data_IF_676949376178
#
_entry.id   IF_676949376178
#
_cell.length_a   1.000
_cell.length_b   1.000
_cell.length_c   1.000
_cell.angle_alpha   90.00
_cell.angle_beta   90.00
_cell.angle_gamma   90.00
#
_symmetry.space_group_name_H-M   'P 1'
#
loop_
_entity.id
_entity.type
_entity.pdbx_description
1 polymer ?
#
# COMPACT_ATOMS: atom_id res chain seq x y z
N UNK A 1 10.42 6.83 -15.82
CA UNK A 1 9.79 5.90 -15.27
C UNK A 1 9.73 6.51 -13.59
N UNK A 2 8.76 6.20 -12.58
CA UNK A 2 8.52 6.47 -11.41
C UNK A 2 8.54 6.24 -10.47
N UNK A 3 9.48 6.57 -9.43
CA UNK A 3 9.57 5.55 -8.20
C UNK A 3 9.51 6.68 -7.08
N UNK A 4 9.39 5.99 -5.85
CA UNK A 4 9.60 6.85 -4.34
C UNK A 4 10.98 7.14 -4.45
N UNK A 5 11.04 7.94 -3.92
CA UNK A 5 12.86 8.48 -2.74
C UNK A 5 12.46 9.07 -1.68
N UNK A 6 13.18 8.73 -0.51
CA UNK A 6 13.23 8.76 0.77
C UNK A 6 13.80 9.49 1.51
N UNK A 7 13.78 10.07 1.97
CA UNK A 7 14.95 11.02 2.76
C UNK A 7 14.59 10.64 3.89
N UNK A 8 15.83 10.35 4.88
CA UNK A 8 16.26 10.69 6.45
C UNK A 8 16.97 11.58 6.98
N UNK A 9 16.89 12.38 7.75
CA UNK A 9 17.78 13.24 7.97
C UNK A 9 18.52 12.66 9.25
N UNK A 10 19.88 12.19 8.60
CA UNK A 10 20.37 11.65 9.54
C UNK A 10 22.46 11.74 8.80
N UNK A 11 23.22 11.67 9.72
CA UNK A 11 24.51 11.95 9.26
C UNK A 11 25.24 10.71 8.94
N UNK A 12 24.86 9.16 8.64
CA UNK A 12 24.99 8.02 8.26
C UNK A 12 24.39 7.43 7.37
N UNK A 13 24.39 6.64 6.19
CA UNK A 13 23.42 5.66 5.87
C UNK A 13 22.31 5.03 6.58
N UNK A 14 21.41 5.16 6.22
CA UNK A 14 20.19 4.45 7.05
C UNK A 14 20.45 3.01 6.92
N UNK A 15 20.32 2.23 7.75
CA UNK A 15 20.10 0.30 8.15
C UNK A 15 18.84 0.82 8.14
N UNK A 16 18.46 -1.08 7.87
CA UNK A 16 16.98 -1.37 7.84
C UNK A 16 16.79 -1.17 9.34
N UNK A 17 17.32 -1.29 10.35
CA UNK A 17 16.81 -1.44 11.88
C UNK A 17 16.72 0.27 11.88
N UNK A 18 17.53 1.18 11.35
CA UNK A 18 16.81 2.54 11.38
C UNK A 18 15.79 3.20 10.35
N UNK A 19 15.34 2.36 9.94
CA UNK A 19 14.29 2.47 8.74
C UNK A 19 12.93 1.73 9.57
N UNK A 20 12.70 0.67 10.21
CA UNK A 20 12.01 -0.04 11.53
C UNK A 20 11.43 1.51 12.10
N UNK A 21 12.76 1.91 12.75
CA UNK A 21 12.29 2.79 14.00
C UNK A 21 11.56 3.92 13.62
N UNK A 22 11.53 4.51 12.44
CA UNK A 22 10.98 5.45 11.77
C UNK A 22 9.57 4.93 11.48
N UNK A 23 9.21 3.78 11.66
CA UNK A 23 7.89 3.23 11.11
C UNK A 23 7.34 2.50 9.82
N UNK A 24 9.28 2.00 9.06
CA UNK A 24 9.35 2.42 7.94
C UNK A 24 9.31 0.50 7.46
N UNK A 25 8.44 -0.32 7.98
CA UNK A 25 8.23 -1.34 8.04
C UNK A 25 8.20 -2.59 6.86
N UNK A 26 7.88 -1.67 5.50
CA UNK A 26 7.88 -2.26 4.28
C UNK A 26 9.38 -2.26 2.99
N UNK A 27 10.33 -2.05 3.71
CA UNK A 27 11.47 -2.04 3.52
C UNK A 27 12.44 -3.21 3.46
N UNK A 28 11.87 -3.87 2.64
CA UNK A 28 12.78 -5.59 2.68
C UNK A 28 14.49 -5.56 1.69
N UNK A 29 14.90 -4.49 1.68
CA UNK A 29 16.09 -4.55 0.46
C UNK A 29 17.27 -4.85 1.33
N UNK A 30 18.23 -5.24 0.44
CA UNK A 30 19.08 -5.42 1.54
C UNK A 30 20.31 -4.63 1.25
N UNK A 31 19.98 -3.87 -0.30
CA UNK A 31 20.82 -2.73 0.05
C UNK A 31 20.07 -1.52 -0.72
N UNK A 32 20.31 -0.54 0.00
CA UNK A 32 19.42 1.17 -0.50
C UNK A 32 20.57 1.69 -1.44
N UNK A 33 20.16 1.72 -2.38
CA UNK A 33 20.71 2.54 -3.84
C UNK A 33 20.13 3.97 -2.72
N UNK A 34 21.69 5.05 -2.62
CA UNK A 34 21.26 5.95 -1.73
C UNK A 34 22.34 6.94 -2.28
N UNK A 35 22.19 8.17 -2.12
CA UNK A 35 23.66 9.00 -2.32
C UNK A 35 23.02 10.43 -0.75
N UNK A 36 23.96 10.30 -0.16
CA UNK A 36 24.17 11.79 1.29
C UNK A 36 23.71 13.33 0.34
N UNK A 37 22.87 13.96 0.96
CA UNK A 37 22.80 15.34 0.69
C UNK A 37 22.91 16.11 1.80
N UNK A 38 23.71 17.29 1.25
CA UNK A 38 23.69 18.18 2.17
C UNK A 38 23.11 19.03 2.39
N UNK A 39 21.78 19.05 1.91
CA UNK A 39 20.65 19.95 1.92
C UNK A 39 19.28 19.25 1.48
N UNK A 40 18.57 18.26 2.03
CA UNK A 40 17.65 18.03 2.24
C UNK A 40 16.04 18.89 2.13
N UNK A 41 14.61 18.03 1.82
CA UNK A 41 13.72 18.87 2.06
C UNK A 41 13.11 19.90 3.12
N UNK A 42 14.02 19.35 4.07
CA UNK A 42 14.17 19.98 5.23
C UNK A 42 15.16 21.27 5.60
N UNK A 43 16.00 21.45 4.78
CA UNK A 43 17.38 21.93 4.96
C UNK A 43 18.05 21.73 5.28
N UNK A 44 18.05 20.40 5.81
CA UNK A 44 19.25 19.92 6.70
C UNK A 44 19.98 18.52 6.31
N UNK A 45 21.05 18.19 6.64
CA UNK A 45 21.88 17.14 5.74
C UNK A 45 20.90 16.00 6.06
N UNK A 46 21.09 15.22 4.97
CA UNK A 46 20.75 13.89 5.63
C UNK A 46 21.00 12.50 4.10
N UNK A 47 20.10 11.57 4.21
CA UNK A 47 20.30 10.62 3.29
C UNK A 47 18.87 10.20 2.38
N UNK A 48 19.46 10.71 1.24
CA UNK A 48 18.11 10.27 -0.27
C UNK A 48 18.23 8.92 -0.42
N UNK A 49 17.42 7.77 -0.59
CA UNK A 49 17.53 7.16 -0.91
C UNK A 49 16.19 6.16 -1.74
N UNK A 50 16.31 4.86 -2.76
CA UNK A 50 15.28 4.56 -2.72
C UNK A 50 15.04 3.07 -2.51
N UNK A 51 14.02 2.22 -2.48
CA UNK A 51 13.49 0.86 -1.84
C UNK A 51 14.23 -0.12 -2.64
N UNK A 52 14.95 0.37 -3.59
CA UNK A 52 15.05 -0.53 -4.39
C UNK A 52 14.15 -1.34 -5.09
N UNK A 53 14.02 -1.28 -6.63
CA UNK A 53 12.88 -2.30 -7.11
C UNK A 53 13.37 -3.83 -7.98
N UNK A 54 13.32 -4.87 -7.47
CA UNK A 54 13.36 -5.92 -8.20
C UNK A 54 12.06 -5.45 -9.52
N UNK A 55 13.24 -5.55 -10.61
CA UNK A 55 12.54 -4.85 -12.14
C UNK A 55 11.40 -5.02 -11.87
N UNK A 56 10.55 -4.07 -12.02
CA UNK A 56 9.04 -3.76 -12.48
C UNK A 56 9.06 -4.39 -13.79
N UNK A 57 8.06 -5.02 -14.46
CA UNK A 57 7.96 -5.24 -15.64
C UNK A 57 7.86 -4.29 -16.53
N UNK A 58 8.05 -2.90 -16.61
CA UNK A 58 7.89 -1.54 -17.18
C UNK A 58 9.15 -0.67 -17.49
N UNK A 59 10.40 -1.30 -16.16
CA UNK A 59 11.79 -0.50 -16.21
C UNK A 59 12.77 0.48 -15.22
N UNK A 60 13.03 0.90 -15.15
CA UNK A 60 14.81 1.07 -14.90
C UNK A 60 14.00 2.03 -13.79
N UNK A 61 15.19 2.00 -12.62
CA UNK A 61 15.42 2.40 -11.47
C UNK A 61 15.34 4.13 -11.50
N UNK A 62 14.68 4.89 -10.33
CA UNK A 62 14.96 6.42 -10.65
C UNK A 62 16.22 6.77 -9.74
N UNK A 63 16.63 7.87 -10.51
CA UNK A 63 18.06 8.61 -10.40
C UNK A 63 17.46 8.83 -8.38
N UNK A 64 18.64 8.68 -7.84
CA UNK A 64 18.85 9.01 -6.39
C UNK A 64 19.35 9.80 -5.90
N UNK A 65 18.91 11.56 -6.38
CA UNK A 65 19.62 11.79 -5.91
C UNK A 65 18.65 13.19 -5.35
N UNK A 66 18.39 14.09 -4.28
CA UNK A 66 18.13 15.67 -4.18
C UNK A 66 17.83 16.47 -5.81
N UNK A 67 16.78 17.08 -5.68
CA UNK A 67 16.83 17.83 -6.53
C UNK A 67 15.32 18.71 -6.40
N UNK A 68 15.07 19.90 -5.27
CA UNK A 68 13.89 20.35 -4.77
C UNK A 68 13.06 21.06 -5.95
N UNK A 69 13.71 21.38 -7.43
CA UNK A 69 12.79 22.30 -7.94
C UNK A 69 12.42 20.98 -8.80
N UNK A 70 12.37 19.73 -9.01
CA UNK A 70 12.06 18.79 -9.80
C UNK A 70 11.22 18.17 -8.80
N UNK A 71 11.12 17.44 -7.99
CA UNK A 71 10.80 16.83 -6.94
C UNK A 71 9.35 17.57 -6.17
N UNK A 72 8.47 16.45 -5.34
CA UNK A 72 7.45 16.80 -4.59
C UNK A 72 7.78 16.08 -3.26
N UNK A 73 7.78 16.75 -2.43
CA UNK A 73 8.28 16.09 -0.97
C UNK A 73 7.11 16.13 0.09
N UNK A 74 7.14 15.42 0.37
CA UNK A 74 5.64 15.27 1.72
C UNK A 74 6.53 14.60 3.31
N UNK A 75 6.13 15.48 4.50
CA UNK A 75 6.78 15.64 5.38
C UNK A 75 6.21 14.01 6.10
N UNK A 76 6.71 12.76 6.60
CA UNK A 76 6.20 11.76 7.18
C UNK A 76 6.65 11.77 8.73
N UNK A 77 5.35 11.02 9.01
CA UNK A 77 5.86 10.61 10.91
C UNK A 77 6.51 12.07 11.68
N UNK A 78 5.88 13.18 11.36
CA UNK A 78 6.46 14.22 11.81
C UNK A 78 7.18 14.99 11.92
N UNK A 79 8.24 14.54 11.16
CA UNK A 79 9.40 15.20 10.10
C UNK A 79 10.28 13.92 10.41
N UNK A 80 10.14 13.17 10.62
CA UNK A 80 11.41 11.78 11.09
C UNK A 80 12.37 11.67 9.83
N UNK A 81 10.94 11.45 8.69
CA UNK A 81 11.49 11.27 7.24
C UNK A 81 10.37 11.74 6.09
N UNK A 82 11.15 11.95 5.05
CA UNK A 82 10.40 12.46 4.03
C UNK A 82 9.80 11.74 2.85
N UNK A 83 9.14 11.46 2.15
CA UNK A 83 8.47 10.63 0.64
C UNK A 83 8.64 11.54 -0.09
N UNK A 84 9.76 11.55 -0.90
CA UNK A 84 9.47 12.14 -2.62
C UNK A 84 9.24 11.46 -4.05
N UNK A 85 9.25 12.43 -5.01
CA UNK A 85 8.99 11.90 -6.12
C UNK A 85 9.25 12.48 -7.53
N UNK A 86 9.44 12.37 -8.71
CA UNK A 86 9.81 13.44 -9.43
C UNK A 86 8.14 13.88 -9.82
N UNK A 87 8.23 15.52 -10.14
CA UNK A 87 7.07 16.00 -10.94
C UNK A 87 6.74 15.67 -12.22
N UNK A 88 7.66 15.72 -13.04
CA UNK A 88 7.32 15.05 -14.49
C UNK A 88 7.10 13.90 -14.57
N UNK A 89 7.39 12.97 -13.75
CA UNK A 89 7.11 11.60 -13.71
C UNK A 89 6.76 11.13 -12.44
N UNK A 90 5.20 11.32 -11.83
CA UNK A 90 4.60 10.64 -10.92
C UNK A 90 4.74 9.32 -10.55
N UNK A 91 4.83 7.95 -9.37
CA UNK A 91 4.74 7.31 -9.29
C UNK A 91 3.36 6.70 -10.08
N UNK A 92 2.93 5.90 -10.51
CA UNK A 92 1.67 5.08 -11.43
C UNK A 92 1.37 3.73 -10.63
N UNK A 93 0.12 3.50 -10.50
CA UNK A 93 -0.21 2.03 -10.74
C UNK A 93 1.07 0.71 -10.97
N UNK A 94 1.27 1.22 -12.24
CA UNK A 94 2.33 0.58 -13.25
C UNK A 94 3.54 0.05 -12.35
N UNK A 95 4.06 1.44 -12.23
CA UNK A 95 5.22 1.05 -11.61
C UNK A 95 5.43 0.84 -10.12
N UNK A 96 4.45 1.14 -9.33
CA UNK A 96 4.74 0.49 -8.16
C UNK A 96 3.91 -0.85 -7.49
N UNK A 97 3.16 -1.48 -8.84
CA UNK A 97 2.90 -3.04 -8.92
C UNK A 97 3.78 -4.14 -8.65
N UNK A 98 3.24 -5.20 -7.55
CA UNK A 98 4.49 -6.50 -7.42
C UNK A 98 3.97 -7.12 -8.86
N UNK A 99 4.85 -8.21 -9.13
CA UNK A 99 5.00 -9.17 -9.91
C UNK A 99 3.97 -9.57 -10.63
N UNK A 100 3.58 -10.46 -8.96
CA UNK A 100 2.55 -11.11 -9.11
C UNK A 100 1.38 -10.37 -8.33
N UNK A 101 0.20 -10.56 -9.03
CA UNK A 101 -1.17 -9.87 -8.21
C UNK A 101 -2.34 -10.86 -8.05
N UNK A 102 -2.68 -11.10 -6.92
CA UNK A 102 -4.06 -12.10 -7.15
C UNK A 102 -5.28 -11.53 -7.88
N UNK A 103 -6.43 -12.37 -7.76
CA UNK A 103 -7.54 -11.68 -7.72
C UNK A 103 -8.07 -10.39 -7.64
N UNK A 104 -8.27 -9.55 -8.16
CA UNK A 104 -8.56 -8.03 -7.89
C UNK A 104 -9.85 -7.45 -9.25
N UNK A 105 -10.57 -6.19 -8.63
CA UNK A 105 -11.21 -5.44 -9.30
C UNK A 105 -10.81 -4.48 -9.52
N UNK A 106 -11.15 -3.93 -10.96
CA UNK A 106 -10.32 -2.52 -11.40
C UNK A 106 -11.56 -1.45 -10.13
N UNK A 107 -10.22 -0.22 -9.71
CA UNK A 107 -11.10 0.70 -9.56
C UNK A 107 -10.46 2.10 -9.40
N UNK A 108 -11.09 2.94 -10.51
CA UNK A 108 -10.72 4.44 -10.51
C UNK A 108 -10.06 5.23 -9.46
N UNK A 109 -8.89 5.51 -9.00
CA UNK A 109 -8.69 6.23 -7.65
C UNK A 109 -8.42 7.75 -7.90
N UNK A 110 -8.16 8.06 -7.05
CA UNK A 110 -8.14 10.31 -7.10
C UNK A 110 -7.31 11.16 -7.94
N UNK A 111 -6.28 10.08 -8.43
CA UNK A 111 -5.56 9.98 -9.27
C UNK A 111 -5.85 10.16 -10.26
N UNK A 112 -7.37 9.64 -10.94
CA UNK A 112 -8.13 9.28 -12.39
C UNK A 112 -7.43 8.28 -12.73
N UNK A 113 -6.62 7.40 -12.00
CA UNK A 113 -5.94 5.89 -12.88
C UNK A 113 -6.36 5.03 -12.10
N UNK A 114 -6.52 3.61 -12.56
CA UNK A 114 -7.33 2.48 -12.63
C UNK A 114 -6.23 1.76 -11.67
N UNK A 115 -6.80 1.54 -10.83
CA UNK A 115 -6.08 0.66 -9.77
C UNK A 115 -6.80 -0.87 -9.31
N UNK A 116 -5.85 -2.19 -9.07
CA UNK A 116 -6.35 -3.69 -9.28
C UNK A 116 -6.12 -3.58 -7.48
N UNK A 117 -7.55 -3.26 -7.18
CA UNK A 117 -7.89 -3.76 -5.71
C UNK A 117 -8.29 -5.18 -5.58
N UNK A 118 -6.85 -5.88 -4.51
CA UNK A 118 -7.48 -7.01 -4.56
C UNK A 118 -8.76 -7.61 -3.96
N UNK A 119 -9.41 -8.89 -4.56
CA UNK A 119 -10.75 -9.29 -3.79
C UNK A 119 -9.90 -10.54 -2.52
N UNK A 120 -10.25 -10.15 -0.87
CA UNK A 120 -9.30 -10.29 0.48
C UNK A 120 -11.04 -11.45 0.88
N UNK A 121 -11.94 -11.63 0.18
CA UNK A 121 -12.83 -11.75 1.33
C UNK A 121 -14.07 -11.75 0.05
N UNK A 122 -14.31 -13.47 -0.46
CA UNK A 122 -15.34 -13.54 -1.50
C UNK A 122 -16.75 -13.67 -0.61
N UNK A 123 -17.41 -13.77 -1.76
CA UNK A 123 -19.29 -13.46 -0.95
C UNK A 123 -19.68 -14.66 -0.72
N UNK A 124 -18.81 -16.17 -0.51
CA UNK A 124 -18.93 -17.44 -0.01
C UNK A 124 -18.18 -17.96 1.40
N UNK A 125 -17.48 -16.19 1.84
CA UNK A 125 -16.76 -16.74 3.02
C UNK A 125 -15.53 -16.92 2.94
N UNK A 126 -14.62 -17.59 1.65
CA UNK A 126 -13.73 -17.57 1.64
C UNK A 126 -12.40 -16.68 1.50
N UNK A 127 -11.01 -16.92 1.82
CA UNK A 127 -10.21 -15.65 1.82
C UNK A 127 -9.34 -15.99 0.38
N UNK A 128 -8.39 -14.84 -0.06
CA UNK A 128 -7.41 -15.39 -0.94
C UNK A 128 -6.11 -14.81 -0.01
N UNK A 129 -6.41 -14.77 1.10
CA UNK A 129 -5.23 -14.06 1.75
C UNK A 129 -3.94 -15.35 1.40
N UNK A 130 -2.56 -15.04 2.44
CA UNK A 130 -1.51 -16.75 2.36
C UNK A 130 -2.72 -17.49 3.60
N UNK A 131 -2.85 -18.42 3.70
CA UNK A 131 -2.78 -18.99 4.70
C UNK A 131 -2.20 -20.66 4.88
N UNK A 132 -2.32 -21.01 6.62
CA UNK A 132 -1.64 -22.33 6.64
C UNK A 132 -2.35 -23.28 5.94
N UNK A 133 -1.94 -24.65 5.56
CA UNK A 133 -2.59 -25.76 5.07
C UNK A 133 -2.72 -26.60 6.65
N UNK A 134 -3.53 -27.92 6.20
CA UNK A 134 -3.50 -28.39 7.45
C UNK A 134 -3.92 -29.42 6.72
N UNK A 135 -3.91 -31.01 7.15
CA UNK A 135 -4.94 -32.10 6.97
C UNK A 135 -6.18 -31.97 8.17
N UNK A 136 -6.94 -32.66 7.72
CA UNK A 136 -8.38 -32.91 8.44
C UNK A 136 -8.14 -34.59 8.83
N UNK A 137 -9.17 -34.91 9.49
CA UNK A 137 -9.36 -36.48 10.07
C UNK A 137 -9.01 -37.59 9.38
N UNK A 138 -9.59 -36.93 7.70
CA UNK A 138 -9.70 -37.76 6.18
C UNK A 138 -8.20 -37.84 6.03
N UNK A 139 -7.36 -36.75 6.09
CA UNK A 139 -6.05 -36.61 5.36
C UNK A 139 -6.13 -35.62 4.20
N UNK A 140 -7.21 -34.80 3.95
CA UNK A 140 -7.58 -34.13 2.97
C UNK A 140 -7.06 -32.78 3.08
N UNK A 141 -6.47 -32.22 2.55
CA UNK A 141 -5.66 -30.61 2.89
C UNK A 141 -6.61 -29.94 3.10
N UNK A 142 -6.95 -28.92 4.07
CA UNK A 142 -7.88 -27.72 4.64
C UNK A 142 -6.68 -26.66 4.76
N UNK A 143 -7.45 -25.42 4.37
CA UNK A 143 -7.47 -24.49 4.93
C UNK A 143 -7.31 -23.91 6.14
N UNK A 144 -6.56 -23.81 7.62
CA UNK A 144 -6.85 -23.56 8.94
C UNK A 144 -6.97 -22.44 9.26
N UNK A 145 -5.82 -21.47 9.08
CA UNK A 145 -5.88 -20.36 9.50
C UNK A 145 -5.00 -19.19 8.62
N UNK A 146 -5.63 -17.52 8.26
CA UNK A 146 -4.93 -16.46 7.92
C UNK A 146 -3.51 -16.50 8.32
N UNK A 147 -2.13 -16.40 7.90
CA UNK A 147 -1.24 -16.08 8.62
C UNK A 147 -1.01 -14.85 9.43
N UNK A 148 -0.23 -14.80 10.60
CA UNK A 148 -0.74 -13.52 11.22
C UNK A 148 0.02 -12.52 11.05
N UNK A 149 0.49 -11.99 10.20
CA UNK A 149 0.75 -10.51 9.49
C UNK A 149 -0.32 -10.22 8.57
N UNK A 150 -1.28 -11.17 8.41
CA UNK A 150 -2.54 -10.75 7.49
C UNK A 150 -3.80 -10.62 8.68
N UNK A 151 -3.53 -11.41 10.00
CA UNK A 151 -5.09 -11.24 10.83
C UNK A 151 -5.64 -9.95 11.22
N UNK A 152 -4.91 -8.99 11.35
CA UNK A 152 -5.48 -7.65 11.35
C UNK A 152 -6.39 -7.10 10.08
N UNK A 153 -5.97 -7.42 8.49
CA UNK A 153 -6.75 -7.14 7.66
C UNK A 153 -7.78 -8.23 7.14
N UNK A 154 -7.41 -9.44 8.05
CA UNK A 154 -8.82 -10.37 7.87
C UNK A 154 -9.62 -9.97 8.54
N UNK A 155 -9.43 -9.39 9.68
CA UNK A 155 -10.62 -9.30 10.80
C UNK A 155 -11.78 -7.84 10.39
N UNK A 156 -10.61 -6.48 9.66
CA UNK A 156 -11.15 -5.92 9.04
C UNK A 156 -12.06 -5.90 8.03
N UNK A 157 -11.63 -7.21 7.38
CA UNK A 157 -12.49 -7.62 6.04
C UNK A 157 -13.74 -8.28 6.54
N UNK A 158 -13.65 -8.88 7.90
CA UNK A 158 -15.01 -10.13 8.62
C UNK A 158 -15.78 -8.52 9.11
N UNK A 159 -15.40 -7.29 9.46
CA UNK A 159 -16.35 -6.69 10.14
C UNK A 159 -17.06 -5.71 9.16
N UNK A 160 -16.53 -5.43 7.89
CA UNK A 160 -16.87 -4.95 6.60
C UNK A 160 -17.75 -5.96 6.01
N UNK A 161 -17.78 -6.87 5.80
CA UNK A 161 -18.83 -7.63 5.42
C UNK A 161 -20.35 -7.71 5.96
N UNK A 162 -19.55 -7.93 7.31
CA UNK A 162 -20.99 -7.63 8.35
C UNK A 162 -21.59 -6.87 7.72
N UNK A 163 -20.81 -5.37 8.00
CA UNK A 163 -21.31 -3.59 7.34
C UNK A 163 -22.22 -3.75 6.70
N UNK A 164 -21.99 -5.04 5.48
CA UNK A 164 -22.54 -4.66 4.26
C UNK A 164 -24.18 -5.69 4.41
N UNK A 165 -23.84 -6.81 5.00
CA UNK A 165 -24.40 -7.45 4.94
C UNK A 165 -25.87 -7.60 6.46
N UNK A 166 -25.40 -6.78 7.34
CA UNK A 166 -26.69 -6.15 8.40
C UNK A 166 -26.83 -5.17 8.33
N UNK A 167 -26.43 -4.16 7.38
CA UNK A 167 -26.53 -2.69 7.59
C UNK A 167 -25.98 -2.34 8.88
N UNK A 168 -25.08 -2.12 9.35
CA UNK A 168 -24.40 -2.22 10.50
C UNK A 168 -22.87 -0.67 10.09
N UNK A 169 -23.11 0.09 9.64
CA UNK A 169 -22.08 0.36 8.96
C UNK A 169 -21.27 1.73 10.48
N UNK A 170 -22.24 1.76 11.56
CA UNK A 170 -21.83 2.45 13.02
C UNK A 170 -20.62 1.94 13.53
N UNK A 171 -20.62 0.63 13.32
CA UNK A 171 -19.25 0.00 13.48
C UNK A 171 -17.79 0.60 12.97
N UNK A 172 -17.61 1.30 11.39
CA UNK A 172 -16.64 1.37 10.83
C UNK A 172 -16.23 2.77 11.83
N UNK A 173 -14.93 3.35 11.30
CA UNK A 173 -14.47 4.49 11.64
C UNK A 173 -13.76 5.07 10.39
N UNK A 174 -13.80 5.67 9.76
CA UNK A 174 -13.18 6.33 8.49
C UNK A 174 -11.30 6.37 8.47
N UNK A 175 -10.65 6.03 10.05
CA UNK A 175 -9.72 5.33 10.20
C UNK A 175 -9.25 3.87 9.63
N UNK A 176 -10.48 2.81 10.51
CA UNK A 176 -10.61 1.52 10.17
C UNK A 176 -10.93 1.46 8.62
N UNK A 177 -11.31 2.31 7.55
CA UNK A 177 -12.02 1.95 6.30
C UNK A 177 -10.11 2.42 5.47
N UNK A 178 -9.74 3.18 6.13
CA UNK A 178 -8.71 4.09 5.35
C UNK A 178 -7.46 3.24 5.58
N UNK A 179 -7.40 2.35 6.96
CA UNK A 179 -6.79 1.32 7.20
C UNK A 179 -6.60 -0.45 6.36
N UNK A 180 -7.67 -0.09 5.88
CA UNK A 180 -7.97 -1.28 5.45
C UNK A 180 -7.87 -1.30 3.74
N UNK A 181 -7.93 -0.35 3.52
CA UNK A 181 -7.90 0.28 1.84
C UNK A 181 -6.31 0.14 1.43
N UNK A 182 -5.69 0.78 2.02
CA UNK A 182 -4.30 0.92 2.57
C UNK A 182 -3.48 -0.42 2.65
N UNK A 183 -4.26 -1.67 3.50
CA UNK A 183 -3.57 -2.32 3.71
C UNK A 183 -3.65 -4.03 2.44
N UNK A 184 -5.38 -3.57 2.13
CA UNK A 184 -5.68 -4.38 0.67
C UNK A 184 -4.74 -3.54 -0.65
N UNK A 185 -4.56 -2.18 -0.98
CA UNK A 185 -3.45 -2.24 -1.58
C UNK A 185 -2.21 -2.50 -1.64
N UNK A 186 -1.54 -2.59 -0.48
CA UNK A 186 0.01 -3.19 -0.20
C UNK A 186 0.10 -4.63 -0.86
N UNK A 187 -0.94 -5.24 -0.42
CA UNK A 187 -1.12 -6.78 -1.65
C UNK A 187 -0.86 -6.53 -2.96
N UNK A 188 -1.05 -5.54 -3.31
CA UNK A 188 -0.77 -6.10 -4.81
C UNK A 188 0.09 -4.37 -5.56
N UNK A 189 0.79 -3.61 -4.53
CA UNK A 189 1.61 -2.23 -4.68
C UNK A 189 2.41 -1.99 -3.50
N UNK A 190 3.28 -1.78 -4.15
CA UNK A 190 4.58 -1.44 -2.95
C UNK A 190 4.31 0.00 -2.58
N UNK A 191 3.62 0.21 -1.85
CA UNK A 191 2.96 1.54 -0.98
C UNK A 191 2.34 1.12 0.01
N UNK A 192 2.48 1.60 1.22
CA UNK A 192 1.76 1.95 2.84
C UNK A 192 1.28 3.21 3.11
N UNK A 193 0.51 3.52 3.83
CA UNK A 193 -0.60 4.62 4.05
C UNK A 193 0.12 5.46 3.94
N UNK A 194 1.52 5.65 4.24
CA UNK A 194 2.21 7.23 3.44
C UNK A 194 2.25 7.42 2.28
N UNK A 195 2.45 6.59 1.20
CA UNK A 195 2.60 7.04 -0.37
C UNK A 195 1.08 7.12 -0.55
N UNK A 196 0.39 6.14 -0.06
CA UNK A 196 -1.28 6.22 -0.35
C UNK A 196 -1.67 7.97 -0.03
N UNK A 197 -1.45 8.00 0.83
CA UNK A 197 -1.74 9.75 1.66
C UNK A 197 -1.38 10.71 0.94
N UNK A 198 0.11 10.86 0.28
CA UNK A 198 0.80 11.40 -0.61
C UNK A 198 0.26 11.56 -1.88
N UNK A 199 0.12 10.80 -2.43
CA UNK A 199 -0.53 10.65 -3.61
C UNK A 199 -1.88 10.79 -3.96
N UNK A 200 -2.41 11.33 -2.74
CA UNK A 200 -3.98 11.91 -2.51
C UNK A 200 -4.47 10.57 -3.20
N UNK A 201 -4.47 9.49 -2.99
CA UNK A 201 -5.22 8.14 -3.51
C UNK A 201 -6.52 7.77 -3.08
N UNK A 202 -7.07 8.29 -2.25
CA UNK A 202 -8.57 7.74 -1.18
C UNK A 202 -8.82 9.08 -1.06
N UNK A 203 -10.35 9.05 -0.98
CA UNK A 203 -11.07 9.88 -0.83
C UNK A 203 -12.45 9.26 -0.23
N UNK A 204 -13.29 10.51 0.58
CA UNK A 204 -14.51 9.46 1.64
C UNK A 204 -14.99 9.29 -0.01
N UNK A 205 -15.82 9.82 -1.10
CA UNK A 205 -15.75 9.19 -2.43
C UNK A 205 -15.67 8.20 -2.73
N UNK A 206 -14.61 7.58 -3.12
CA UNK A 206 -13.45 6.67 -3.50
C UNK A 206 -13.68 5.89 -2.80
N UNK A 207 -13.55 5.45 -1.10
CA UNK A 207 -13.33 4.82 -0.19
C UNK A 207 -14.45 3.49 -0.56
N UNK A 208 -15.21 3.79 -0.48
CA UNK A 208 -16.15 3.31 -0.40
C UNK A 208 -16.71 2.14 -1.65
N UNK A 209 -16.15 2.25 -2.54
CA UNK A 209 -15.94 1.31 -3.81
C UNK A 209 -14.70 0.48 -3.57
N UNK A 210 -13.46 1.00 -2.82
CA UNK A 210 -12.72 0.33 -2.71
C UNK A 210 -12.89 -1.14 -1.88
N UNK A 211 -13.28 -0.46 -0.96
CA UNK A 211 -13.80 -1.32 0.48
C UNK A 211 -15.24 -2.34 -0.52
N UNK A 212 -15.53 -2.21 -1.30
CA UNK A 212 -16.74 -3.11 -1.93
C UNK A 212 -15.94 -4.08 -2.88
N UNK A 213 -15.06 -3.67 -3.26
CA UNK A 213 -13.74 -4.54 -4.27
C UNK A 213 -13.10 -5.83 -3.20
N UNK A 214 -12.87 -4.35 -2.13
CA UNK A 214 -11.91 -5.84 -1.19
C UNK A 214 -12.59 -7.10 -0.88
N UNK A 215 -14.03 -6.71 -0.54
CA UNK A 215 -15.13 -7.92 -0.17
C UNK A 215 -16.45 -8.52 -1.18
N UNK A 216 -15.56 -8.58 -2.57
CA UNK A 216 -16.44 -9.07 -3.46
C UNK A 216 -17.49 -8.63 -4.12
N UNK A 217 -18.12 -7.50 -3.65
CA UNK A 217 -19.10 -6.63 -4.41
C UNK A 217 -19.23 -5.59 -5.36
N UNK A 218 -19.94 -6.69 -6.03
CA UNK A 218 -19.94 -5.51 -7.91
C UNK A 218 -20.34 -4.09 -7.45
N UNK A 219 -19.66 -3.06 -8.29
CA UNK A 219 -19.86 -2.01 -8.37
C UNK A 219 -21.45 -1.18 -8.83
N UNK A 220 -22.03 -1.90 -9.54
CA UNK A 220 -23.51 -2.03 -10.22
C UNK A 220 -24.70 -2.20 -8.55
N UNK A 221 -24.13 -2.83 -7.57
CA UNK A 221 -24.91 -2.58 -6.64
C UNK A 221 -24.26 -1.26 -5.97
N UNK A 222 -23.55 -1.12 -6.08
CA UNK A 222 -23.38 0.36 -5.25
C UNK A 222 -23.61 1.48 -5.93
N UNK A 223 -24.26 1.12 -6.97
CA UNK A 223 -24.95 3.05 -7.96
C UNK A 223 -26.41 2.90 -7.74
N UNK A 224 -27.01 1.65 -7.22
CA UNK A 224 -28.32 1.61 -7.19
C UNK A 224 -28.81 0.88 -8.60
N UNK A 225 -28.13 0.47 -9.72
CA UNK A 225 -28.66 -0.06 -10.90
C UNK A 225 -28.82 -1.11 -10.74
N UNK A 226 -29.65 -2.04 -10.12
CA UNK A 226 -30.06 -3.03 -9.88
C UNK A 226 -31.52 -3.57 -10.76
#
# INVERSE_FOLDING_TARGET
MAGFLYYVPTDAAPTRADLRMVGFEHADCAALPGCECNKGPDDRHGWVFNLGSPPCEGGGEPAVWFKNDDQTWAECAEGKWWLGWNNEHPPTPLDLRHKTIGESRSVVLADGRAWMIPVIRERIGTTTLPVTLGLDRQGTVIQRAVLPGFARLWELTQRLWQGFTALDWDKFTEEDLYELACGALALNYRISKWEAGALGLLTTENLSYVCAAIVDIPQELMNGEG
#
